data_IF_592693893474
#
_entry.id   IF_592693893474
#
_cell.length_a   1.000
_cell.length_b   1.000
_cell.length_c   1.000
_cell.angle_alpha   90.00
_cell.angle_beta   90.00
_cell.angle_gamma   90.00
#
_symmetry.space_group_name_H-M   'P 1'
#
loop_
_entity.id
_entity.type
_entity.pdbx_description
1 polymer ?
#
# COMPACT_ATOMS: atom_id res chain seq x y z
N UNK A 1 -11.30 -10.81 29.24
CA UNK A 1 -10.23 -10.08 29.97
C UNK A 1 -10.36 -8.46 29.18
N UNK A 2 -10.87 -7.81 30.82
CA UNK A 2 -10.88 -6.41 30.17
C UNK A 2 -9.69 -5.13 29.77
N UNK A 3 -10.16 -5.00 28.31
CA UNK A 3 -8.80 -4.34 27.50
C UNK A 3 -9.18 -2.83 29.08
N UNK A 4 -8.04 -2.38 29.80
CA UNK A 4 -8.02 -1.21 30.60
C UNK A 4 -8.29 0.07 29.25
N UNK A 5 -9.32 0.41 29.70
CA UNK A 5 -10.10 1.21 29.09
C UNK A 5 -8.95 3.01 29.04
N UNK A 6 -7.91 3.06 28.65
CA UNK A 6 -7.59 4.48 28.61
C UNK A 6 -8.45 5.58 28.98
N UNK A 7 -7.90 6.41 29.76
CA UNK A 7 -9.11 7.09 30.09
C UNK A 7 -8.84 8.41 29.66
N UNK A 8 -10.43 8.65 29.06
CA UNK A 8 -10.71 10.15 28.22
C UNK A 8 -10.25 11.61 28.25
N UNK A 9 -9.74 11.25 29.57
CA UNK A 9 -9.48 12.88 30.28
C UNK A 9 -8.27 13.30 29.45
N UNK A 10 -8.04 12.92 28.44
CA UNK A 10 -6.48 13.31 28.09
C UNK A 10 -6.51 13.55 26.30
N UNK A 11 -7.27 13.48 25.86
CA UNK A 11 -7.56 13.89 24.48
C UNK A 11 -8.09 15.37 24.28
N UNK A 12 -7.49 15.91 23.20
CA UNK A 12 -7.58 17.38 22.76
C UNK A 12 -8.18 16.97 21.59
N UNK A 13 -9.32 17.68 21.28
CA UNK A 13 -9.88 17.96 20.04
C UNK A 13 -10.05 19.31 19.54
N UNK A 14 -9.45 19.37 18.23
CA UNK A 14 -10.27 20.45 17.15
C UNK A 14 -11.08 20.48 16.67
N UNK A 15 -11.85 21.15 16.14
CA UNK A 15 -12.89 20.70 14.83
C UNK A 15 -12.49 21.62 13.61
N UNK A 16 -12.60 20.35 12.54
CA UNK A 16 -12.42 20.73 11.10
C UNK A 16 -13.03 21.81 10.41
N UNK A 17 -12.64 23.11 10.24
CA UNK A 17 -13.85 23.81 9.15
C UNK A 17 -14.60 23.44 7.91
N UNK A 18 -13.82 22.50 7.22
CA UNK A 18 -14.18 22.49 6.40
C UNK A 18 -15.13 20.97 6.23
N UNK A 19 -14.92 19.79 7.23
CA UNK A 19 -15.54 18.72 7.09
C UNK A 19 -16.52 18.78 8.69
N UNK A 20 -16.36 19.52 9.42
CA UNK A 20 -17.09 19.52 10.59
C UNK A 20 -16.68 18.08 11.82
N UNK A 21 -15.79 17.20 11.23
CA UNK A 21 -14.76 16.18 12.11
C UNK A 21 -14.61 16.57 13.49
N UNK A 22 -14.67 15.99 14.51
CA UNK A 22 -13.53 16.40 15.37
C UNK A 22 -12.07 15.13 15.15
N UNK A 23 -11.79 16.29 15.64
CA UNK A 23 -9.74 15.99 14.79
C UNK A 23 -8.91 15.66 16.40
N UNK A 24 -8.25 14.56 17.10
CA UNK A 24 -7.88 14.43 18.00
C UNK A 24 -6.51 15.42 17.68
N UNK A 25 -6.05 15.99 18.16
CA UNK A 25 -4.54 16.43 18.03
C UNK A 25 -3.57 15.20 17.78
N UNK A 26 -3.55 14.32 18.73
CA UNK A 26 -2.22 13.69 19.24
C UNK A 26 -2.70 12.39 17.82
N UNK A 27 -4.06 12.48 17.03
CA UNK A 27 -3.90 11.49 15.72
C UNK A 27 -3.23 12.41 14.61
N UNK A 28 -3.64 13.54 14.75
CA UNK A 28 -3.06 14.81 13.73
C UNK A 28 -1.69 15.03 13.66
N UNK A 29 -1.21 14.82 15.07
CA UNK A 29 0.10 15.28 14.70
C UNK A 29 1.14 13.85 14.07
N UNK A 30 0.46 12.32 14.21
CA UNK A 30 1.01 11.18 14.08
C UNK A 30 1.05 11.21 12.68
N UNK A 31 -0.23 11.73 12.10
CA UNK A 31 -0.94 11.71 10.45
C UNK A 31 0.59 12.27 9.88
N UNK A 32 0.47 13.47 10.09
CA UNK A 32 1.12 14.46 9.18
C UNK A 32 2.34 13.77 9.52
N UNK A 33 3.32 13.48 10.83
CA UNK A 33 4.43 13.23 11.06
C UNK A 33 5.04 12.28 9.69
N UNK A 34 4.05 10.77 9.79
CA UNK A 34 3.67 9.91 9.07
C UNK A 34 4.02 10.39 7.26
N UNK A 35 3.17 11.03 7.22
CA UNK A 35 2.71 11.83 6.15
C UNK A 35 4.34 12.87 5.46
N UNK A 36 4.98 13.62 6.14
CA UNK A 36 5.85 13.94 5.88
C UNK A 36 7.05 13.06 5.65
N UNK A 37 7.53 12.01 6.83
CA UNK A 37 8.45 10.92 6.21
C UNK A 37 8.40 10.24 5.05
N UNK A 38 6.74 9.67 4.60
CA UNK A 38 6.65 9.52 3.48
C UNK A 38 7.13 10.20 2.35
N UNK A 39 6.37 11.66 2.48
CA UNK A 39 6.95 12.36 1.39
C UNK A 39 8.66 12.47 1.14
N UNK A 40 9.45 12.84 2.26
CA UNK A 40 11.07 12.57 2.16
C UNK A 40 11.60 11.20 1.79
N UNK A 41 11.19 10.07 1.98
CA UNK A 41 11.68 8.59 1.33
C UNK A 41 10.93 8.60 0.05
N UNK A 42 9.80 9.16 -0.62
CA UNK A 42 9.40 9.69 -1.71
C UNK A 42 10.65 10.65 -2.74
N UNK A 43 10.77 11.27 -2.23
CA UNK A 43 11.66 11.94 -2.89
C UNK A 43 13.15 11.35 -2.78
N UNK A 44 13.50 10.56 -1.69
CA UNK A 44 14.72 10.09 -1.76
C UNK A 44 14.92 8.62 -2.89
N UNK A 45 13.86 7.83 -2.70
CA UNK A 45 13.60 6.92 -3.79
C UNK A 45 13.29 7.60 -5.08
N UNK A 46 12.56 8.71 -5.45
CA UNK A 46 12.83 8.93 -6.82
C UNK A 46 14.11 9.85 -7.19
N UNK A 47 14.83 10.22 -6.62
CA UNK A 47 16.55 10.63 -6.44
C UNK A 47 17.11 9.08 -7.22
N UNK A 48 16.85 8.31 -6.49
CA UNK A 48 17.26 7.33 -7.23
C UNK A 48 16.74 6.31 -8.92
N UNK A 49 15.62 6.99 -8.63
CA UNK A 49 15.02 6.41 -10.01
C UNK A 49 15.44 6.97 -11.07
N UNK A 50 15.70 8.39 -10.40
CA UNK A 50 16.18 9.32 -11.80
C UNK A 50 17.49 9.32 -12.39
N UNK A 51 19.01 8.73 -11.24
CA UNK A 51 19.93 7.95 -11.10
C UNK A 51 20.19 7.32 -12.14
N UNK A 52 18.95 5.89 -11.86
CA UNK A 52 18.65 4.53 -12.46
C UNK A 52 18.47 4.83 -14.11
N UNK A 53 17.66 5.85 -14.15
CA UNK A 53 17.44 6.11 -15.62
C UNK A 53 18.39 6.38 -16.41
N UNK A 54 18.60 8.05 -15.78
CA UNK A 54 19.50 8.75 -16.45
C UNK A 54 21.21 7.19 -16.47
N UNK A 55 21.30 6.46 -16.02
CA UNK A 55 22.15 5.73 -16.31
C UNK A 55 22.14 4.67 -17.66
N UNK A 56 20.55 4.27 -17.65
CA UNK A 56 20.21 3.69 -18.84
C UNK A 56 20.28 4.53 -19.87
N UNK A 57 20.34 5.53 -19.99
CA UNK A 57 20.45 6.18 -21.16
C UNK A 57 21.82 6.13 -21.54
N UNK A 58 22.13 5.71 -23.34
CA UNK A 58 23.03 5.43 -23.69
C UNK A 58 23.79 6.57 -23.81
N UNK A 59 23.40 7.99 -24.13
CA UNK A 59 24.11 9.44 -23.98
C UNK A 59 24.58 9.46 -22.54
N UNK A 60 24.45 8.72 -21.57
CA UNK A 60 24.51 9.61 -20.42
C UNK A 60 24.70 8.43 -19.24
N UNK A 61 26.23 7.64 -18.54
CA UNK A 61 26.32 6.72 -17.62
C UNK A 61 26.46 7.21 -16.59
N UNK A 62 25.91 7.78 -16.04
CA UNK A 62 26.25 8.24 -14.33
C UNK A 62 26.96 7.05 -13.43
N UNK A 63 26.30 6.10 -13.28
CA UNK A 63 26.67 4.83 -12.24
C UNK A 63 27.43 3.70 -12.60
N UNK A 64 28.75 3.78 -12.11
CA UNK A 64 29.29 2.19 -12.02
C UNK A 64 28.59 1.17 -11.81
N UNK A 65 28.53 -0.44 -12.00
CA UNK A 65 27.70 -1.21 -12.11
C UNK A 65 27.35 -1.36 -10.21
N UNK A 66 27.88 -1.41 -9.73
CA UNK A 66 28.22 -1.55 -8.03
C UNK A 66 27.31 -0.43 -7.69
N UNK A 67 27.14 0.74 -8.01
CA UNK A 67 26.35 1.86 -7.52
C UNK A 67 24.83 1.72 -8.11
N UNK A 68 25.04 1.02 -9.43
CA UNK A 68 23.70 0.88 -10.31
C UNK A 68 22.68 -0.17 -9.46
N UNK A 69 22.99 -1.38 -8.80
CA UNK A 69 22.19 -1.97 -8.01
C UNK A 69 22.28 -1.87 -6.81
N UNK A 70 23.03 -0.70 -5.72
CA UNK A 70 22.97 -0.26 -4.86
C UNK A 70 21.82 0.63 -4.86
N UNK A 71 21.96 1.54 -5.79
CA UNK A 71 20.74 2.13 -5.78
C UNK A 71 19.73 1.79 -6.02
N UNK A 72 19.46 0.66 -6.83
CA UNK A 72 18.50 0.01 -6.97
C UNK A 72 17.78 -0.89 -6.09
N UNK A 73 18.75 -1.09 -5.52
CA UNK A 73 17.76 -1.77 -4.15
C UNK A 73 17.42 -0.79 -3.11
N UNK A 74 18.04 0.37 -3.24
CA UNK A 74 17.47 1.42 -2.42
C UNK A 74 16.00 2.42 -2.90
N UNK A 75 16.09 2.23 -4.54
CA UNK A 75 15.40 2.65 -4.94
C UNK A 75 13.88 1.55 -4.63
N UNK A 76 13.92 0.26 -5.03
CA UNK A 76 12.80 -0.88 -4.84
C UNK A 76 12.42 -0.65 -3.07
N UNK A 77 12.94 -0.74 -2.30
CA UNK A 77 13.18 -0.43 -1.07
C UNK A 77 11.77 0.63 -0.50
N UNK A 78 12.73 1.44 -0.76
CA UNK A 78 11.90 3.11 -0.16
C UNK A 78 10.37 3.55 -0.91
N UNK A 79 10.31 3.12 -2.66
CA UNK A 79 9.48 3.23 -3.44
C UNK A 79 8.06 2.26 -3.46
N UNK A 80 8.66 0.95 -2.70
CA UNK A 80 7.48 -0.17 -2.65
C UNK A 80 6.90 -0.71 -0.86
N UNK A 81 7.98 0.08 0.18
CA UNK A 81 8.02 -0.04 0.82
C UNK A 81 7.53 0.95 1.78
N UNK A 82 8.90 1.60 1.85
CA UNK A 82 8.90 2.44 2.91
C UNK A 82 7.70 3.99 2.93
N UNK A 83 7.90 4.57 1.59
CA UNK A 83 7.00 5.51 2.13
C UNK A 83 5.88 4.73 1.41
N UNK A 84 5.44 4.17 1.00
CA UNK A 84 3.70 3.55 0.88
C UNK A 84 3.57 3.53 2.24
N UNK A 85 3.98 2.21 2.62
CA UNK A 85 3.56 2.35 4.57
C UNK A 85 3.50 3.15 5.26
N UNK A 86 4.77 4.27 5.23
CA UNK A 86 4.30 5.56 6.06
C UNK A 86 2.96 5.69 6.21
N UNK A 87 2.88 6.49 4.28
CA UNK A 87 1.34 7.11 4.02
C UNK A 87 0.29 6.15 4.58
N UNK A 88 0.35 4.93 4.19
CA UNK A 88 -0.71 4.02 4.69
C UNK A 88 -1.00 4.39 6.49
N UNK A 89 0.08 4.00 6.93
CA UNK A 89 0.15 4.14 8.44
C UNK A 89 -0.87 5.63 8.75
N UNK A 90 -0.75 6.70 8.06
CA UNK A 90 -1.20 7.75 7.79
C UNK A 90 -3.06 8.00 7.63
N UNK A 91 -3.19 7.19 6.62
CA UNK A 91 -4.34 6.87 6.23
C UNK A 91 -5.15 6.03 7.19
N UNK A 92 -4.63 5.16 7.88
CA UNK A 92 -5.27 4.34 9.06
C UNK A 92 -5.90 5.15 9.89
N UNK A 93 -4.78 5.75 10.45
CA UNK A 93 -4.86 7.02 11.67
C UNK A 93 -5.82 7.70 11.48
N UNK A 94 -6.15 8.56 9.94
CA UNK A 94 -7.28 9.44 9.59
C UNK A 94 -8.44 8.76 9.23
N UNK A 95 -8.64 7.41 8.63
CA UNK A 95 -9.65 6.67 8.35
C UNK A 95 -9.86 5.98 9.86
N UNK A 96 -9.87 5.99 10.92
CA UNK A 96 -9.77 5.56 12.26
C UNK A 96 -10.24 6.23 13.06
N UNK A 97 -9.50 7.09 13.68
CA UNK A 97 -9.67 8.74 14.27
C UNK A 97 -10.48 9.78 13.80
N UNK A 98 -10.04 10.54 12.62
CA UNK A 98 -10.85 11.66 12.39
C UNK A 98 -11.67 11.15 11.60
N UNK A 99 -11.98 10.29 10.65
CA UNK A 99 -13.35 9.97 10.51
C UNK A 99 -14.51 9.71 10.81
N UNK A 100 -14.03 8.74 12.18
CA UNK A 100 -14.85 8.22 13.01
C UNK A 100 -15.01 9.10 13.92
N UNK A 101 -15.01 10.69 14.04
CA UNK A 101 -14.76 11.31 15.21
C UNK A 101 -14.14 10.71 16.75
N UNK A 102 -13.17 9.73 16.76
CA UNK A 102 -12.90 9.21 17.75
C UNK A 102 -11.46 9.69 18.64
N UNK A 103 -11.71 9.47 19.48
CA UNK A 103 -9.61 9.65 19.86
C UNK A 103 -8.59 8.43 19.17
N UNK A 104 -7.32 8.72 18.98
CA UNK A 104 -6.77 7.50 18.81
C UNK A 104 -6.14 7.14 20.17
N UNK A 105 -5.84 5.34 19.68
CA UNK A 105 -6.19 4.46 21.30
C UNK A 105 -4.99 4.85 22.39
N UNK A 106 -4.11 5.02 21.58
CA UNK A 106 -2.72 5.19 22.67
C UNK A 106 -1.43 5.96 21.91
N UNK A 107 -1.28 6.98 21.68
CA UNK A 107 -0.84 8.09 21.57
C UNK A 107 1.12 7.98 21.54
N UNK A 108 1.11 7.33 22.54
CA UNK A 108 2.49 7.01 23.21
C UNK A 108 2.90 6.38 22.36
N UNK A 109 2.07 4.97 21.74
CA UNK A 109 2.49 3.74 21.21
C UNK A 109 2.59 3.95 20.32
N UNK A 110 1.49 4.65 19.35
CA UNK A 110 1.49 5.46 18.02
C UNK A 110 3.10 6.23 17.46
N UNK A 111 3.83 6.71 18.76
CA UNK A 111 5.11 7.35 18.17
C UNK A 111 6.32 6.13 18.41
N UNK A 112 5.88 5.18 19.27
CA UNK A 112 7.11 4.05 19.27
C UNK A 112 6.58 3.25 18.12
N UNK A 113 5.29 3.20 17.83
CA UNK A 113 5.30 2.58 16.24
C UNK A 113 5.97 3.21 15.08
N UNK A 114 6.16 4.91 15.10
CA UNK A 114 6.58 5.33 13.96
C UNK A 114 8.24 5.46 14.40
N UNK A 115 9.01 5.84 15.40
CA UNK A 115 10.13 5.56 15.29
C UNK A 115 10.99 4.48 15.29
N UNK A 116 10.19 2.68 15.34
CA UNK A 116 10.83 1.58 14.93
C UNK A 116 10.46 1.50 13.16
N UNK A 117 10.03 1.85 12.84
CA UNK A 117 9.63 2.19 11.73
C UNK A 117 10.76 3.46 10.60
N UNK A 118 10.88 4.77 11.86
CA UNK A 118 11.84 5.50 10.81
C UNK A 118 12.97 5.11 11.37
N UNK A 119 13.29 4.62 12.32
CA UNK A 119 15.05 3.38 12.88
C UNK A 119 14.99 2.58 11.66
N UNK A 120 14.33 1.89 11.57
CA UNK A 120 14.43 0.13 10.55
C UNK A 120 14.23 0.83 9.00
N UNK A 121 13.45 1.82 8.37
CA UNK A 121 13.69 2.49 7.28
C UNK A 121 15.35 3.00 7.21
N UNK A 122 16.14 3.92 8.04
CA UNK A 122 17.25 5.11 7.96
C UNK A 122 18.46 4.03 8.09
N UNK A 123 18.03 2.64 8.82
CA UNK A 123 19.82 1.21 8.97
C UNK A 123 19.39 0.49 7.76
N UNK A 124 18.28 0.19 6.73
CA UNK A 124 18.20 -0.39 6.09
C UNK A 124 19.34 0.69 5.18
N UNK A 125 18.73 1.51 4.64
CA UNK A 125 19.26 2.07 3.70
C UNK A 125 20.58 2.69 4.27
N UNK A 126 20.80 2.48 5.22
CA UNK A 126 22.66 3.07 5.64
C UNK A 126 23.04 1.78 5.07
N UNK A 127 22.40 0.56 5.23
CA UNK A 127 23.47 -0.59 5.53
C UNK A 127 23.66 -0.55 3.24
N UNK A 128 22.13 -0.58 2.99
CA UNK A 128 22.41 0.00 1.43
C UNK A 128 23.16 0.87 1.21
N UNK A 129 23.36 1.94 1.55
CA UNK A 129 24.65 2.56 0.72
C UNK A 129 25.93 2.59 1.44
N UNK A 130 25.83 1.36 1.90
CA UNK A 130 27.86 1.11 2.25
C UNK A 130 28.00 0.09 1.51
N UNK A 131 26.67 -0.34 0.41
CA UNK A 131 27.64 -1.96 -0.03
C UNK A 131 27.26 -3.08 0.60
N UNK A 132 26.42 -3.07 1.55
CA UNK A 132 26.27 -4.06 2.33
C UNK A 132 25.04 -4.88 2.70
N UNK A 133 24.04 -4.38 1.57
CA UNK A 133 22.73 -4.88 1.06
C UNK A 133 22.11 -5.10 -0.47
N UNK A 134 23.64 -5.28 -1.43
CA UNK A 134 23.40 -5.29 -2.67
C UNK A 134 22.17 -6.28 -3.32
N UNK A 135 21.44 -6.43 -2.56
CA UNK A 135 20.24 -7.68 -2.62
C UNK A 135 18.80 -7.66 -3.43
N UNK A 136 19.12 -6.11 -3.82
CA UNK A 136 17.62 -5.62 -4.29
C UNK A 136 16.74 -5.51 -3.31
N UNK A 137 15.54 -5.17 -3.53
CA UNK A 137 14.02 -4.92 -2.91
C UNK A 137 13.47 -6.36 -2.06
N UNK A 138 13.96 -7.27 -3.08
CA UNK A 138 13.56 -8.79 -2.36
C UNK A 138 14.44 -9.73 -1.71
N UNK A 139 15.53 -9.24 -1.83
CA UNK A 139 16.65 -9.79 -0.74
C UNK A 139 16.60 -11.27 -1.28
N UNK A 140 16.61 -11.93 -2.35
CA UNK A 140 16.25 -13.27 -2.55
C UNK A 140 17.62 -13.99 -2.19
N UNK A 141 17.65 -14.90 -1.57
CA UNK A 141 18.69 -16.02 -1.08
C UNK A 141 19.18 -16.54 -1.81
N UNK A 142 20.32 -17.30 -2.28
CA UNK A 142 21.60 -16.89 -1.60
C UNK A 142 21.97 -15.41 -1.65
N UNK A 143 21.40 -14.44 -2.29
CA UNK A 143 22.17 -13.33 -2.21
C UNK A 143 22.59 -12.49 -0.64
N UNK A 144 23.24 -12.88 0.18
CA UNK A 144 23.71 -12.60 1.60
C UNK A 144 23.69 -10.84 1.88
N UNK A 145 22.87 -10.45 2.08
CA UNK A 145 22.99 -9.22 3.10
C UNK A 145 24.04 -8.66 4.26
N UNK A 146 23.78 -7.40 4.98
CA UNK A 146 24.73 -7.79 6.84
C UNK A 146 23.88 -7.87 7.53
N UNK A 147 23.74 -8.32 8.79
CA UNK A 147 22.41 -8.34 9.03
C UNK A 147 21.38 -7.24 9.75
N UNK A 148 22.26 -6.01 9.68
CA UNK A 148 21.94 -4.84 10.23
C UNK A 148 21.00 -4.55 8.90
N UNK A 149 20.83 -4.98 7.80
CA UNK A 149 20.03 -4.74 6.52
C UNK A 149 18.72 -5.47 7.17
N UNK A 150 18.52 -7.27 7.53
CA UNK A 150 17.23 -7.69 7.70
C UNK A 150 16.83 -7.09 9.05
N UNK A 151 17.83 -6.84 10.13
CA UNK A 151 17.57 -5.90 11.25
C UNK A 151 16.31 -4.84 11.42
N UNK A 152 16.64 -3.90 10.35
CA UNK A 152 16.12 -3.14 9.94
C UNK A 152 14.70 -2.89 9.28
N UNK A 153 14.49 -3.81 8.39
CA UNK A 153 13.61 -4.70 7.94
C UNK A 153 12.28 -4.97 9.08
N UNK A 154 13.36 -5.82 9.96
CA UNK A 154 12.26 -6.80 10.96
C UNK A 154 11.77 -5.09 11.80
N UNK A 155 12.45 -3.95 12.19
CA UNK A 155 11.94 -3.08 12.87
C UNK A 155 10.88 -2.09 12.49
N UNK A 156 11.03 -2.00 11.03
CA UNK A 156 10.10 -1.56 10.12
C UNK A 156 8.72 -2.11 10.35
N UNK A 157 9.04 -3.69 9.90
CA UNK A 157 7.79 -4.34 10.27
C UNK A 157 7.13 -4.30 11.60
N UNK A 158 7.29 -4.67 12.53
CA UNK A 158 7.34 -4.18 14.07
C UNK A 158 7.11 -2.95 14.29
N UNK A 159 7.12 -2.11 13.82
CA UNK A 159 6.57 -0.57 13.88
C UNK A 159 5.04 -0.78 13.08
N UNK A 160 5.65 -1.35 12.13
CA UNK A 160 3.83 -0.92 10.86
C UNK A 160 2.88 -1.98 11.81
N UNK A 161 3.02 -3.20 12.09
CA UNK A 161 2.64 -3.93 12.80
C UNK A 161 1.58 -3.38 14.11
N UNK A 162 2.55 -2.72 15.48
CA UNK A 162 2.10 -2.04 16.18
C UNK A 162 0.67 -0.61 15.83
N UNK A 163 1.37 -0.34 14.69
CA UNK A 163 0.67 0.86 13.92
C UNK A 163 -1.01 0.84 13.27
N UNK A 164 -0.80 -0.40 13.19
CA UNK A 164 -2.12 -1.80 12.52
C UNK A 164 -2.89 -1.66 13.52
N UNK A 165 -1.77 -2.67 14.70
CA UNK A 165 -2.93 -2.95 15.21
C UNK A 165 -3.49 -1.63 16.57
N UNK A 166 -2.86 -0.61 16.80
CA UNK A 166 -3.61 0.80 16.91
C UNK A 166 -4.80 1.65 16.16
N UNK A 167 -4.40 1.05 15.11
CA UNK A 167 -5.73 1.41 14.11
C UNK A 167 -7.04 0.80 14.67
N UNK A 168 -7.01 -0.97 14.42
CA UNK A 168 -7.83 -1.80 15.35
C UNK A 168 -8.33 -1.41 16.74
N UNK A 169 -7.47 -0.81 17.39
CA UNK A 169 -8.25 -0.69 18.51
C UNK A 169 -8.58 0.43 18.75
N UNK A 170 -8.24 1.70 17.75
CA UNK A 170 -8.91 2.51 17.77
C UNK A 170 -10.36 2.70 17.28
N UNK A 171 -10.41 1.87 16.19
CA UNK A 171 -11.94 1.19 15.92
C UNK A 171 -12.64 0.72 17.15
N UNK A 172 -12.40 0.03 17.82
CA UNK A 172 -13.26 -0.69 19.16
C UNK A 172 -13.32 0.51 19.53
N UNK A 173 -12.48 1.59 20.21
CA UNK A 173 -12.41 2.76 20.63
C UNK A 173 -13.88 3.39 20.29
N UNK A 174 -13.96 3.92 19.33
CA UNK A 174 -15.43 4.78 18.14
C UNK A 174 -16.02 3.86 18.84
N UNK A 175 -16.21 2.51 18.38
CA UNK A 175 -17.56 1.67 18.62
C UNK A 175 -17.99 1.74 20.06
N UNK A 176 -16.87 1.70 20.80
CA UNK A 176 -17.27 2.10 22.36
C UNK A 176 -17.85 3.06 23.12
N UNK A 177 -17.20 4.04 22.36
CA UNK A 177 -17.93 5.28 23.32
C UNK A 177 -18.31 5.98 21.93
N UNK A 178 -19.53 5.30 20.79
CA UNK A 178 -20.45 5.46 20.35
C UNK A 178 -20.22 7.04 19.44
N UNK A 179 -18.79 6.97 19.02
CA UNK A 179 -18.51 8.25 18.11
C UNK A 179 -19.25 8.59 16.56
N UNK A 180 -19.43 7.27 16.14
CA UNK A 180 -20.49 7.18 15.00
C UNK A 180 -21.31 6.16 15.39
N UNK A 181 -22.05 6.66 14.17
CA UNK A 181 -23.54 5.89 14.60
C UNK A 181 -23.64 4.99 12.45
N UNK A 182 -24.48 3.96 13.16
CA UNK A 182 -24.43 2.79 12.10
C UNK A 182 -22.88 2.45 11.63
N UNK A 183 -22.70 2.16 10.45
CA UNK A 183 -21.68 1.13 9.55
C UNK A 183 -20.51 1.60 9.73
N UNK A 184 -19.26 1.85 9.43
CA UNK A 184 -18.17 3.05 9.50
C UNK A 184 -18.35 3.58 8.09
N UNK A 185 -17.38 4.85 7.58
CA UNK A 185 -17.77 5.19 6.44
C UNK A 185 -16.86 4.17 5.40
N UNK A 186 -17.57 4.22 3.84
CA UNK A 186 -16.85 3.04 3.27
C UNK A 186 -15.03 3.44 2.85
N UNK A 187 -14.92 4.65 3.02
CA UNK A 187 -13.16 5.18 2.79
C UNK A 187 -12.90 4.16 4.24
N UNK A 188 -13.01 4.27 5.77
CA UNK A 188 -12.61 3.71 6.50
C UNK A 188 -12.67 1.65 6.55
N UNK A 189 -14.24 1.22 5.92
CA UNK A 189 -13.94 0.14 5.74
C UNK A 189 -12.49 -0.39 4.48
N UNK A 190 -12.25 0.64 4.06
CA UNK A 190 -11.58 -0.09 2.55
C UNK A 190 -9.85 -0.16 3.45
N UNK A 191 -9.92 1.01 4.34
CA UNK A 191 -9.01 0.93 4.74
C UNK A 191 -8.67 -0.18 6.34
N UNK A 192 -10.10 -0.68 6.69
CA UNK A 192 -10.31 -1.97 7.25
C UNK A 192 -10.00 -2.90 6.88
N UNK A 193 -9.74 -2.64 5.32
CA UNK A 193 -9.69 -4.38 4.15
C UNK A 193 -7.83 -4.13 3.70
N UNK A 194 -7.14 -3.16 4.16
CA UNK A 194 -6.22 -2.82 3.46
C UNK A 194 -4.95 -3.35 5.14
N UNK A 195 -5.67 -2.68 6.41
CA UNK A 195 -5.36 -3.21 8.21
C UNK A 195 -5.08 -4.84 7.85
N UNK A 196 -6.41 -5.61 7.53
CA UNK A 196 -6.25 -7.05 7.44
C UNK A 196 -5.74 -7.51 6.32
N UNK A 197 -5.36 -7.10 5.42
CA UNK A 197 -4.02 -7.59 4.54
C UNK A 197 -2.96 -7.29 4.99
N UNK A 198 -2.62 -6.52 5.69
CA UNK A 198 -1.55 -6.00 6.46
C UNK A 198 -1.08 -6.92 7.54
N UNK A 199 -1.68 -7.42 8.56
CA UNK A 199 -1.62 -8.34 9.40
C UNK A 199 -1.04 -9.51 8.67
N UNK A 200 -2.13 -9.90 7.71
CA UNK A 200 -1.08 -11.10 7.21
C UNK A 200 0.41 -11.18 6.39
N UNK A 201 0.65 -10.00 5.54
CA UNK A 201 1.68 -9.47 4.95
C UNK A 201 2.87 -9.49 6.03
N UNK A 202 2.62 -8.90 7.43
CA UNK A 202 3.61 -9.16 8.28
C UNK A 202 4.09 -9.85 8.92
N UNK A 203 2.87 -10.69 9.11
CA UNK A 203 3.43 -12.30 9.82
C UNK A 203 4.15 -13.01 8.46
N UNK A 204 3.93 -13.28 7.06
CA UNK A 204 3.97 -13.80 5.98
C UNK A 204 5.47 -13.28 6.13
N UNK A 205 5.79 -11.59 5.76
CA UNK A 205 7.19 -11.12 5.68
C UNK A 205 7.91 -11.76 7.46
N UNK A 206 7.44 -11.56 8.51
CA UNK A 206 8.25 -12.56 9.77
C UNK A 206 9.22 -13.72 9.29
N UNK A 207 7.93 -14.19 8.69
CA UNK A 207 8.53 -15.91 8.27
C UNK A 207 9.98 -15.76 7.06
N UNK A 208 9.76 -15.06 6.29
CA UNK A 208 10.58 -14.73 5.45
C UNK A 208 12.05 -13.78 5.79
N UNK A 209 11.85 -13.27 6.63
CA UNK A 209 12.94 -11.91 7.07
C UNK A 209 13.74 -12.35 8.36
N UNK A 210 13.10 -13.75 9.12
CA UNK A 210 13.47 -13.85 10.44
C UNK A 210 14.22 -14.84 10.53
N UNK A 211 14.19 -16.05 9.61
CA UNK A 211 15.37 -16.96 9.14
C UNK A 211 16.20 -16.31 8.58
N UNK A 212 15.90 -15.75 7.71
CA UNK A 212 16.88 -14.77 6.72
C UNK A 212 18.18 -14.18 7.87
N UNK A 213 17.73 -13.07 9.06
CA UNK A 213 18.44 -12.51 9.60
C UNK A 213 18.93 -13.53 10.79
N UNK A 214 18.45 -14.58 11.26
CA UNK A 214 19.76 -16.01 11.83
C UNK A 214 20.60 -16.46 11.03
N UNK A 215 20.18 -16.36 9.50
CA UNK A 215 21.11 -17.20 9.11
C UNK A 215 22.22 -15.95 8.49
N UNK A 216 22.07 -15.13 8.58
CA UNK A 216 22.94 -13.30 8.16
C UNK A 216 23.80 -13.43 9.86
N UNK A 217 23.32 -13.65 10.63
CA UNK A 217 24.46 -13.91 11.98
C UNK A 217 25.03 -15.04 12.19
N UNK A 218 24.65 -16.04 11.02
CA UNK A 218 25.28 -17.30 10.96
C UNK A 218 25.13 -18.27 12.09
N UNK A 219 23.39 -18.33 12.95
CA UNK A 219 23.25 -18.74 13.85
C UNK A 219 22.67 -19.92 13.01
N UNK A 220 22.21 -20.32 12.11
CA UNK A 220 21.77 -21.31 11.03
C UNK A 220 22.25 -21.53 10.02
N UNK A 221 22.75 -22.81 8.93
CA UNK A 221 23.77 -23.02 8.35
C UNK A 221 23.18 -22.37 7.21
N UNK A 222 22.07 -22.46 6.74
CA UNK A 222 21.97 -22.60 5.16
C UNK A 222 19.55 -22.05 5.70
N UNK A 223 19.43 -20.92 4.24
CA UNK A 223 17.45 -20.77 3.97
C UNK A 223 17.52 -21.88 2.61
N UNK A 224 16.46 -22.58 2.32
CA UNK A 224 16.40 -23.00 1.19
C UNK A 224 15.92 -21.58 0.70
N UNK A 225 16.76 -21.45 -0.89
CA UNK A 225 16.41 -20.55 -1.75
C UNK A 225 14.17 -20.64 -2.58
N UNK A 226 14.07 -21.63 -2.36
CA UNK A 226 12.53 -22.45 -2.97
C UNK A 226 11.50 -21.72 -1.78
N UNK A 227 11.75 -22.31 -0.73
CA UNK A 227 10.79 -21.70 0.44
C UNK A 227 11.33 -20.40 0.92
N UNK A 228 12.38 -19.51 0.39
CA UNK A 228 12.37 -18.11 1.14
C UNK A 228 11.26 -17.39 -0.51
N UNK A 229 11.36 -17.81 -1.40
CA UNK A 229 10.59 -17.30 -2.43
C UNK A 229 9.24 -17.27 -2.56
N UNK A 230 9.52 -19.00 -2.16
CA UNK A 230 7.36 -18.97 -1.65
C UNK A 230 6.97 -17.92 -0.77
N UNK A 231 7.78 -18.38 0.57
CA UNK A 231 7.16 -17.43 2.00
C UNK A 231 7.31 -15.61 1.54
N UNK A 232 8.41 -15.60 1.42
CA UNK A 232 8.26 -14.20 0.31
C UNK A 232 7.30 -13.66 -0.29
N UNK A 233 6.97 -14.49 -1.69
CA UNK A 233 5.76 -13.86 -2.22
C UNK A 233 4.62 -14.15 -1.83
N UNK A 234 3.93 -14.53 -0.49
CA UNK A 234 3.02 -14.81 0.12
C UNK A 234 3.24 -13.71 1.35
N UNK A 235 4.57 -12.85 0.94
CA UNK A 235 4.47 -10.92 1.90
C UNK A 235 4.11 -10.34 0.68
N UNK A 236 5.27 -10.32 -0.31
CA UNK A 236 5.44 -9.19 -1.35
C UNK A 236 4.32 -9.12 -2.12
N UNK A 237 3.56 -10.01 -2.45
CA UNK A 237 2.35 -9.59 -3.36
C UNK A 237 1.11 -8.97 -2.66
N UNK A 238 1.00 -9.37 -1.40
CA UNK A 238 -0.40 -8.68 -0.71
C UNK A 238 0.18 -7.89 0.22
N UNK A 239 1.66 -7.24 0.26
CA UNK A 239 1.95 -6.07 0.63
C UNK A 239 1.44 -4.83 -0.80
N UNK A 240 1.55 -5.76 -1.91
CA UNK A 240 0.95 -4.53 -3.25
C UNK A 240 -0.47 -4.46 -3.09
N UNK A 241 -0.89 -4.92 -2.31
CA UNK A 241 -2.59 -5.62 -2.26
C UNK A 241 -3.24 -3.92 -1.51
N UNK A 242 -2.13 -4.01 0.00
CA UNK A 242 -2.37 -3.32 1.03
C UNK A 242 -2.60 -1.82 0.05
N UNK A 243 -1.77 -2.06 -0.80
CA UNK A 243 -1.69 -0.17 -1.62
C UNK A 243 -2.71 -0.58 -2.36
N UNK A 244 -3.49 -1.02 -2.96
CA UNK A 244 -4.45 -1.65 -3.56
C UNK A 244 -5.76 -0.89 -2.97
N UNK A 245 -6.12 -1.82 -1.83
CA UNK A 245 -6.86 -1.87 -0.51
C UNK A 245 -7.15 -0.01 -0.27
N UNK A 246 -5.95 0.88 0.24
CA UNK A 246 -5.71 1.56 0.34
C UNK A 246 -5.86 3.32 -0.55
N UNK A 247 -5.11 2.69 -1.64
CA UNK A 247 -5.81 3.44 -3.28
C UNK A 247 -7.32 3.96 -3.08
N UNK A 248 -7.62 2.75 -3.48
CA UNK A 248 -9.18 2.83 -3.87
C UNK A 248 -10.14 3.11 -2.46
N UNK A 249 -9.74 3.20 -1.52
CA UNK A 249 -10.42 3.97 -0.42
C UNK A 249 -9.98 5.39 -0.56
N UNK A 250 -9.22 5.90 -0.48
CA UNK A 250 -8.22 7.22 -1.32
C UNK A 250 -9.56 8.23 -2.10
N UNK A 251 -9.48 7.29 -3.24
CA UNK A 251 -10.04 7.41 -4.22
C UNK A 251 -11.57 7.74 -3.93
N UNK A 252 -12.08 7.06 -3.12
CA UNK A 252 -13.37 7.09 -2.70
C UNK A 252 -13.36 8.23 -1.52
N UNK A 253 -12.21 8.96 -0.81
CA UNK A 253 -12.20 9.80 -0.07
C UNK A 253 -12.50 11.10 -1.03
N UNK A 254 -11.25 11.31 -2.25
CA UNK A 254 -11.20 12.20 -2.92
C UNK A 254 -12.35 12.59 -3.77
N UNK A 255 -13.18 11.16 -4.46
CA UNK A 255 -14.27 11.68 -4.75
C UNK A 255 -15.32 12.11 -4.08
N UNK A 256 -15.65 12.05 -2.55
CA UNK A 256 -16.34 12.83 -1.77
C UNK A 256 -15.96 14.21 -1.53
N UNK A 257 -14.66 14.28 -1.61
CA UNK A 257 -14.13 15.81 -0.69
C UNK A 257 -14.17 16.52 -1.94
N UNK A 258 -13.85 15.84 -3.09
CA UNK A 258 -14.13 17.33 -4.46
C UNK A 258 -14.82 17.42 -5.43
N UNK A 259 -16.25 16.50 -5.29
CA UNK A 259 -17.55 16.82 -6.24
C UNK A 259 -18.64 16.35 -5.14
N UNK A 260 -18.33 15.85 -4.13
CA UNK A 260 -19.35 15.63 -2.89
C UNK A 260 -19.96 13.84 -3.66
N UNK A 261 -19.23 12.92 -4.04
CA UNK A 261 -20.14 12.23 -4.46
C UNK A 261 -20.28 11.11 -3.39
N UNK A 262 -21.27 10.20 -3.52
CA UNK A 262 -21.36 9.47 -2.46
C UNK A 262 -21.62 8.03 -3.26
N UNK A 263 -20.69 6.91 -2.89
CA UNK A 263 -21.25 5.19 -3.77
C UNK A 263 -22.88 4.90 -4.21
N UNK A 264 -22.72 4.80 -5.52
CA UNK A 264 -24.42 4.51 -6.06
C UNK A 264 -24.82 3.07 -5.48
N UNK A 265 -23.84 2.17 -4.80
CA UNK A 265 -24.55 0.76 -4.29
C UNK A 265 -23.10 0.90 -2.70
N UNK A 266 -23.06 1.08 -2.09
CA UNK A 266 -22.38 0.68 -1.06
C UNK A 266 -22.52 -0.96 -0.69
N UNK A 267 -23.23 -1.49 -0.36
CA UNK A 267 -23.19 -2.84 -0.50
C UNK A 267 -22.44 -3.17 -1.27
N UNK A 268 -22.60 -3.16 -2.57
CA UNK A 268 -21.69 -3.62 -3.65
C UNK A 268 -20.25 -3.28 -3.57
N UNK A 269 -19.81 -2.35 -3.62
CA UNK A 269 -18.61 -1.41 -3.58
C UNK A 269 -17.41 -2.30 -1.84
N UNK A 270 -18.84 -2.48 -0.99
CA UNK A 270 -18.35 -3.47 0.22
C UNK A 270 -17.99 -4.84 -0.07
N UNK A 271 -18.35 -5.58 -0.70
CA UNK A 271 -18.59 -6.55 -1.40
C UNK A 271 -17.23 -6.67 -1.83
N UNK A 272 -16.62 -5.55 -2.98
CA UNK A 272 -15.34 -5.92 -3.61
C UNK A 272 -14.11 -5.56 -2.84
N UNK A 273 -14.36 -4.94 -1.51
CA UNK A 273 -13.12 -4.74 -0.54
C UNK A 273 -13.33 -6.43 0.25
N UNK A 274 -14.61 -6.96 0.38
CA UNK A 274 -14.20 -8.12 0.72
C UNK A 274 -13.60 -9.37 -0.37
N UNK A 275 -13.71 -8.78 -1.45
CA UNK A 275 -12.64 -9.90 -2.79
C UNK A 275 -11.83 -9.84 -2.40
N UNK A 276 -11.24 -8.76 -2.02
CA UNK A 276 -9.22 -8.43 -2.29
C UNK A 276 -8.91 -8.82 -0.94
N UNK A 277 -10.35 -9.15 0.39
CA UNK A 277 -9.37 -10.16 1.54
C UNK A 277 -9.29 -11.65 0.85
N UNK A 278 -10.28 -12.20 -0.02
CA UNK A 278 -10.29 -13.46 0.03
C UNK A 278 -9.39 -13.85 -1.23
N UNK A 279 -9.07 -13.29 -1.93
CA UNK A 279 -8.74 -13.63 -3.32
C UNK A 279 -7.23 -13.65 -3.70
N UNK A 280 -7.41 -11.92 -3.11
CA UNK A 280 -5.98 -11.63 -3.71
C UNK A 280 -4.88 -12.01 -2.95
N UNK A 281 -4.74 -12.94 -2.04
CA UNK A 281 -3.46 -13.17 -1.50
C UNK A 281 -3.42 -14.94 -1.91
N UNK A 282 -4.22 -15.44 -2.58
CA UNK A 282 -4.37 -16.68 -3.60
C UNK A 282 -3.42 -16.02 -4.71
N UNK A 283 -3.70 -14.67 -5.76
CA UNK A 283 -3.31 -14.63 -6.48
C UNK A 283 -1.75 -14.42 -6.50
N UNK A 284 -0.90 -14.63 -5.00
CA UNK A 284 0.63 -14.41 -4.80
C UNK A 284 1.08 -15.29 -6.14
N UNK A 285 0.31 -16.15 -6.20
CA UNK A 285 0.94 -17.70 -6.88
C UNK A 285 2.02 -17.46 -8.14
N UNK A 286 0.80 -15.85 -9.27
CA UNK A 286 1.77 -15.53 -10.16
C UNK A 286 2.81 -14.86 -10.33
N UNK A 287 3.80 -14.70 -9.27
CA UNK A 287 5.51 -14.92 -9.24
C UNK A 287 5.76 -15.78 -8.94
N UNK A 288 5.31 -16.79 -8.84
CA UNK A 288 5.84 -18.14 -9.08
C UNK A 288 5.78 -19.03 -9.71
N UNK A 289 5.29 -18.52 -11.24
CA UNK A 289 4.61 -19.20 -12.65
C UNK A 289 6.50 -20.23 -12.90
N UNK A 290 7.35 -19.43 -12.92
CA UNK A 290 8.42 -19.73 -13.45
C UNK A 290 9.10 -21.00 -12.47
N UNK A 291 8.84 -21.01 -11.14
CA UNK A 291 9.54 -21.53 -10.45
C UNK A 291 9.36 -23.33 -10.09
N UNK A 292 10.42 -23.72 -10.09
CA UNK A 292 10.00 -25.34 -9.73
C UNK A 292 9.53 -25.32 -8.17
N UNK A 293 9.01 -26.60 -8.18
CA UNK A 293 8.10 -27.22 -7.01
C UNK A 293 6.81 -26.92 -7.25
N UNK A 294 6.13 -25.47 -7.41
CA UNK A 294 4.66 -25.56 -7.46
C UNK A 294 4.07 -26.57 -8.07
N UNK A 295 3.26 -27.28 -8.42
CA UNK A 295 2.25 -28.02 -9.13
C UNK A 295 1.69 -26.81 -10.07
N UNK A 296 1.67 -27.71 -11.72
CA UNK A 296 0.54 -26.98 -12.63
C UNK A 296 -0.65 -26.24 -12.45
N UNK A 297 -2.19 -27.47 -11.56
CA UNK A 297 -3.08 -27.00 -11.03
C UNK A 297 -2.55 -26.04 -10.21
N UNK A 298 -1.80 -26.12 -9.16
CA UNK A 298 -1.74 -25.20 -8.12
C UNK A 298 -1.61 -23.42 -9.07
N UNK A 299 -0.15 -23.59 -9.95
CA UNK A 299 -0.57 -22.32 -10.60
C UNK A 299 -1.58 -21.93 -11.04
N UNK A 300 -2.12 -22.84 -12.43
CA UNK A 300 -3.72 -22.28 -12.82
C UNK A 300 -4.86 -21.88 -12.32
N UNK A 301 -5.29 -22.46 -10.83
CA UNK A 301 -5.81 -22.14 -9.94
C UNK A 301 -6.08 -20.92 -9.56
N UNK A 302 -4.57 -20.89 -8.66
CA UNK A 302 -4.53 -19.67 -8.54
C UNK A 302 -4.62 -18.41 -8.98
N UNK A 303 -4.11 -18.26 -10.41
CA UNK A 303 -3.58 -17.31 -11.21
C UNK A 303 -4.92 -17.09 -12.63
N UNK A 304 -5.79 -17.60 -12.05
CA UNK A 304 -7.17 -17.96 -13.58
C UNK A 304 -8.44 -17.39 -11.90
N UNK A 305 -8.80 -18.52 -11.71
CA UNK A 305 -10.61 -18.67 -10.93
C UNK A 305 -9.77 -17.22 -9.54
N UNK A 306 -9.10 -18.04 -8.94
CA UNK A 306 -8.53 -16.69 -7.98
C UNK A 306 -7.90 -15.26 -7.90
N UNK A 307 -7.59 -15.42 -9.13
CA UNK A 307 -7.52 -14.03 -9.53
C UNK A 307 -8.37 -13.38 -10.14
N UNK A 308 -9.54 -14.09 -10.84
CA UNK A 308 -10.35 -13.13 -11.81
C UNK A 308 -11.54 -13.17 -10.15
N UNK A 309 -11.52 -13.38 -9.69
CA UNK A 309 -12.66 -12.89 -7.97
C UNK A 309 -11.99 -11.38 -7.80
N UNK A 310 -10.75 -12.09 -7.34
CA UNK A 310 -9.96 -10.61 -7.19
C UNK A 310 -10.05 -9.61 -8.19
N UNK A 311 -10.01 -9.55 -9.42
CA UNK A 311 -9.99 -8.51 -10.65
C UNK A 311 -11.28 -8.27 -10.73
N UNK A 312 -12.41 -8.81 -10.50
CA UNK A 312 -13.75 -8.42 -10.23
C UNK A 312 -14.28 -7.14 -9.08
N UNK A 313 -13.78 -7.21 -7.76
CA UNK A 313 -13.33 -6.63 -7.11
C UNK A 313 -12.78 -4.81 -7.51
N UNK A 314 -12.19 -5.15 -8.26
CA UNK A 314 -11.03 -4.03 -8.92
C UNK A 314 -12.12 -3.28 -9.90
N UNK A 315 -12.67 -4.17 -10.72
CA UNK A 315 -13.71 -4.20 -11.51
C UNK A 315 -15.07 -3.03 -10.73
N UNK A 316 -15.73 -3.56 -10.09
CA UNK A 316 -16.70 -2.92 -9.65
C UNK A 316 -16.12 -1.66 -9.04
N UNK A 317 -15.23 -1.52 -8.69
CA UNK A 317 -14.74 -0.11 -7.90
C UNK A 317 -14.40 0.70 -9.30
N UNK A 318 -13.39 0.27 -10.37
CA UNK A 318 -13.56 0.96 -11.63
C UNK A 318 -15.29 1.57 -12.18
N UNK A 319 -16.32 0.47 -11.54
CA UNK A 319 -17.67 1.53 -12.30
C UNK A 319 -18.10 1.97 -11.46
N UNK A 320 -17.48 1.83 -10.12
CA UNK A 320 -19.05 2.62 -8.80
C UNK A 320 -17.83 3.92 -8.96
N UNK A 321 -16.96 4.16 -8.38
CA UNK A 321 -16.39 5.48 -8.32
C UNK A 321 -16.49 6.62 -9.31
N UNK A 322 -16.59 5.70 -10.77
CA UNK A 322 -16.66 6.86 -12.14
C UNK A 322 -18.45 7.50 -11.83
N UNK A 323 -19.25 5.81 -11.88
CA UNK A 323 -20.65 6.04 -11.57
C UNK A 323 -21.09 7.40 -10.60
N UNK A 324 -20.40 7.24 -9.09
CA UNK A 324 -20.36 8.33 -8.00
C UNK A 324 -20.29 9.56 -8.29
N UNK A 325 -19.37 9.69 -9.09
CA UNK A 325 -19.15 11.07 -9.64
C UNK A 325 -19.67 11.85 -10.83
N UNK A 326 -20.04 11.02 -11.54
CA UNK A 326 -20.82 11.19 -12.63
C UNK A 326 -22.46 12.03 -12.30
N UNK A 327 -22.74 10.79 -10.67
CA UNK A 327 -24.18 11.32 -10.31
C UNK A 327 -24.11 12.43 -9.37
N UNK A 328 -22.50 12.64 -8.78
CA UNK A 328 -22.72 13.71 -7.71
C UNK A 328 -22.41 15.31 -8.64
N UNK A 329 -21.89 15.15 -10.23
CA UNK A 329 -21.71 16.18 -10.77
C UNK A 329 -23.02 16.36 -11.41
N UNK A 330 -23.91 15.35 -12.11
CA UNK A 330 -24.95 15.39 -12.89
C UNK A 330 -26.17 16.00 -11.63
N UNK A 331 -26.27 16.07 -10.52
CA UNK A 331 -26.90 16.51 -9.46
C UNK A 331 -26.88 18.24 -9.05
N UNK A 332 -25.31 18.40 -9.79
CA UNK A 332 -24.70 19.85 -9.47
C UNK A 332 -25.47 20.72 -10.80
N UNK A 333 -26.09 20.06 -11.97
CA UNK A 333 -26.45 20.29 -12.87
C UNK A 333 -25.62 20.27 -14.18
N UNK A 334 -24.85 19.47 -14.36
CA UNK A 334 -24.11 19.15 -15.40
C UNK A 334 -24.73 17.48 -16.11
N UNK A 335 -25.68 17.89 -16.73
CA UNK A 335 -26.87 16.86 -17.33
C UNK A 335 -27.02 16.65 -18.84
N UNK A 336 -26.03 17.82 -19.21
CA UNK A 336 -25.89 17.77 -20.96
C UNK A 336 -25.33 16.72 -21.64
N UNK A 337 -25.59 16.20 -22.22
CA UNK A 337 -25.37 14.41 -23.06
C UNK A 337 -24.27 13.48 -22.26
N UNK A 338 -23.62 13.21 -22.57
CA UNK A 338 -22.80 12.25 -22.42
C UNK A 338 -21.23 12.61 -21.46
N UNK A 339 -20.86 13.17 -21.85
CA UNK A 339 -19.45 13.87 -21.30
C UNK A 339 -19.81 15.81 -20.60
N UNK A 340 -20.54 16.00 -20.31
CA UNK A 340 -20.80 17.12 -19.52
C UNK A 340 -20.30 16.94 -18.54
N UNK A 341 -20.72 16.24 -17.75
CA UNK A 341 -20.78 15.98 -15.95
C UNK A 341 -18.91 16.04 -15.89
N UNK A 342 -18.07 15.10 -16.72
CA UNK A 342 -16.88 15.16 -16.88
C UNK A 342 -15.79 16.68 -17.26
N UNK A 343 -16.34 16.99 -18.42
CA UNK A 343 -15.90 18.38 -18.65
C UNK A 343 -15.76 19.66 -17.70
N UNK A 344 -16.68 19.59 -17.39
CA UNK A 344 -17.25 20.26 -16.00
C UNK A 344 -16.67 20.20 -14.59
N UNK A 345 -15.96 18.59 -14.40
CA UNK A 345 -15.22 18.31 -13.11
C UNK A 345 -14.61 19.70 -12.77
N UNK A 346 -13.99 20.00 -11.47
CA UNK A 346 -13.19 20.38 -11.06
C UNK A 346 -11.75 20.32 -11.38
N UNK A 347 -11.43 20.42 -12.69
CA UNK A 347 -9.55 20.02 -13.00
C UNK A 347 -8.78 20.19 -12.30
N UNK A 348 -8.86 21.95 -12.05
CA UNK A 348 -8.23 22.60 -11.24
C UNK A 348 -7.84 22.39 -9.86
N UNK A 349 -8.55 21.53 -9.38
CA UNK A 349 -8.87 21.23 -7.64
C UNK A 349 -7.64 19.77 -7.94
N UNK A 350 -6.40 19.64 -7.40
CA UNK A 350 -5.60 18.58 -7.53
C UNK A 350 -5.98 17.00 -7.10
N UNK A 351 -6.91 16.99 -5.91
CA UNK A 351 -7.19 15.67 -5.21
C UNK A 351 -8.03 15.36 -6.58
N UNK A 352 -9.30 16.11 -7.14
CA UNK A 352 -10.02 15.53 -8.50
C UNK A 352 -9.31 15.10 -9.54
N UNK A 353 -8.34 15.86 -10.27
CA UNK A 353 -7.05 15.62 -10.97
C UNK A 353 -6.20 14.40 -11.18
N UNK A 354 -5.70 13.98 -9.48
CA UNK A 354 -4.90 12.83 -9.08
C UNK A 354 -6.17 11.84 -9.20
N UNK A 355 -7.09 11.88 -8.57
CA UNK A 355 -8.21 10.43 -8.74
C UNK A 355 -8.22 9.87 -10.06
N UNK A 356 -8.85 11.02 -11.10
CA UNK A 356 -8.97 11.29 -12.31
C UNK A 356 -7.60 9.79 -13.08
N UNK A 357 -6.84 10.86 -13.12
CA UNK A 357 -5.16 10.25 -13.59
C UNK A 357 -5.18 9.00 -13.19
N UNK A 358 -5.02 9.01 -12.11
CA UNK A 358 -4.59 7.90 -10.86
C UNK A 358 -5.77 6.55 -11.36
N UNK A 359 -6.97 6.78 -11.23
CA UNK A 359 -7.54 5.35 -11.99
C UNK A 359 -7.85 5.12 -13.43
N UNK A 360 -7.40 6.08 -14.35
CA UNK A 360 -7.26 5.64 -15.74
C UNK A 360 -5.76 4.79 -15.78
N UNK A 361 -4.99 5.39 -14.98
CA UNK A 361 -3.55 5.15 -15.84
C UNK A 361 -3.39 3.46 -14.71
N UNK A 362 -3.97 3.71 -13.65
CA UNK A 362 -3.75 2.36 -12.67
C UNK A 362 -4.75 1.15 -13.61
N UNK A 363 -6.10 1.64 -14.42
CA UNK A 363 -6.90 0.95 -14.51
C UNK A 363 -6.09 0.25 -15.96
N UNK A 364 -5.81 1.15 -17.30
CA UNK A 364 -5.37 0.92 -18.27
C UNK A 364 -3.59 0.21 -18.95
N UNK A 365 -3.15 0.95 -17.80
CA UNK A 365 -1.17 0.80 -17.47
C UNK A 365 -1.33 -0.71 -16.37
N UNK A 366 -1.43 -0.68 -15.22
CA UNK A 366 -1.60 -1.27 -14.51
C UNK A 366 -2.52 -2.69 -14.26
N UNK A 367 -3.81 -2.52 -14.15
CA UNK A 367 -4.93 -3.64 -14.50
C UNK A 367 -4.47 -4.61 -15.02
N UNK A 368 -5.02 -3.74 -16.66
CA UNK A 368 -4.79 -4.71 -17.69
C UNK A 368 -3.39 -5.40 -18.11
N UNK A 369 -2.53 -4.89 -17.76
CA UNK A 369 -1.60 -5.45 -18.40
C UNK A 369 -0.97 -6.15 -16.90
N UNK A 370 -1.47 -6.15 -15.73
CA UNK A 370 -1.55 -7.06 -14.64
C UNK A 370 -2.16 -8.38 -15.10
N UNK A 371 -3.55 -8.38 -15.14
CA UNK A 371 -4.20 -9.71 -15.40
C UNK A 371 -3.59 -10.33 -16.47
N UNK A 372 -2.90 -9.44 -17.76
CA UNK A 372 -2.58 -10.41 -18.72
C UNK A 372 -1.43 -11.14 -18.48
N UNK A 373 -0.35 -10.51 -17.70
CA UNK A 373 1.00 -11.19 -17.36
C UNK A 373 0.91 -11.94 -16.03
N UNK A 374 -0.66 -11.81 -15.23
CA UNK A 374 -0.70 -12.70 -14.81
C UNK A 374 -1.23 -14.57 -14.79
N UNK A 375 -1.30 -14.46 -16.09
CA UNK A 375 -1.41 -15.29 -17.40
C UNK A 375 -0.65 -16.60 -16.98
N UNK A 376 0.12 -17.48 -16.90
CA UNK A 376 0.88 -18.43 -17.04
C UNK A 376 1.95 -18.73 -18.31
N UNK A 377 1.08 -19.08 -19.18
CA UNK A 377 1.30 -18.51 -20.90
C UNK A 377 2.08 -17.58 -21.04
N UNK A 378 1.88 -16.38 -20.71
CA UNK A 378 2.14 -14.99 -21.04
C UNK A 378 3.29 -14.55 -20.20
N UNK A 379 3.16 -14.72 -18.30
CA UNK A 379 4.18 -14.92 -18.02
C UNK A 379 5.49 -15.13 -18.24
N UNK A 380 5.41 -16.92 -18.82
CA UNK A 380 6.98 -17.30 -19.28
C UNK A 380 7.04 -16.38 -20.30
N UNK A 381 6.49 -15.36 -21.31
CA UNK A 381 6.89 -14.47 -22.06
C UNK A 381 7.76 -13.27 -21.53
N UNK A 382 7.11 -13.03 -20.36
CA UNK A 382 7.07 -11.60 -20.11
C UNK A 382 8.13 -11.49 -18.57
N UNK A 383 8.07 -12.60 -18.51
CA UNK A 383 8.62 -12.99 -17.16
C UNK A 383 10.43 -12.00 -16.53
N UNK A 384 10.44 -11.66 -15.66
CA UNK A 384 12.00 -10.94 -15.53
C UNK A 384 12.77 -10.00 -16.69
N UNK A 385 11.58 -9.76 -17.92
CA UNK A 385 11.63 -8.35 -18.85
C UNK A 385 11.13 -7.13 -18.63
N UNK A 386 11.78 -5.78 -19.16
CA UNK A 386 11.15 -4.65 -18.94
C UNK A 386 9.53 -4.82 -18.61
N UNK A 387 8.94 -5.65 -19.47
CA UNK A 387 7.29 -5.38 -19.08
C UNK A 387 7.26 -5.48 -17.59
N UNK A 388 7.61 -5.79 -16.70
CA UNK A 388 7.33 -6.31 -15.06
C UNK A 388 7.49 -4.73 -14.43
N UNK A 389 8.65 -3.90 -14.63
CA UNK A 389 8.91 -2.92 -14.28
C UNK A 389 7.59 -1.45 -14.88
N UNK A 390 7.61 -2.11 -16.26
CA UNK A 390 6.57 -1.30 -16.63
C UNK A 390 5.24 -1.05 -16.22
N UNK A 391 4.69 -2.55 -16.03
CA UNK A 391 3.63 -2.81 -15.62
C UNK A 391 3.25 -2.00 -14.18
N UNK A 392 4.49 -2.61 -13.28
CA UNK A 392 4.38 -1.92 -12.04
C UNK A 392 4.36 -0.49 -11.67
N UNK A 393 4.93 0.24 -12.82
CA UNK A 393 5.00 1.36 -12.36
C UNK A 393 3.55 2.49 -12.83
N UNK A 394 3.10 1.68 -13.73
CA UNK A 394 1.48 1.23 -14.22
C UNK A 394 0.93 1.48 -12.77
N UNK A 395 0.72 0.47 -11.84
CA UNK A 395 0.17 0.11 -10.51
C UNK A 395 0.26 1.05 -9.93
N UNK A 396 1.54 1.16 -9.22
CA UNK A 396 2.10 1.59 -7.54
C UNK A 396 2.63 3.27 -8.07
N UNK A 397 2.95 3.50 -9.15
CA UNK A 397 3.33 5.02 -9.60
C UNK A 397 1.89 6.03 -10.06
N UNK A 398 1.75 5.39 -10.96
CA UNK A 398 0.30 5.68 -11.80
C UNK A 398 -0.51 5.98 -10.96
N UNK A 399 -1.05 4.99 -10.31
CA UNK A 399 -2.21 4.11 -9.36
C UNK A 399 -1.71 4.97 -8.32
N UNK A 400 -0.88 4.36 -7.18
CA UNK A 400 -1.08 4.43 -5.75
C UNK A 400 -0.49 6.02 -5.52
N UNK A 401 0.63 6.37 -5.73
CA UNK A 401 1.62 7.21 -5.93
C UNK A 401 0.53 8.88 -6.21
N UNK A 402 0.10 8.79 -7.45
CA UNK A 402 -0.86 9.65 -7.76
C UNK A 402 -2.08 10.10 -6.68
N UNK A 403 -2.41 8.96 -6.35
CA UNK A 403 -4.02 8.73 -5.46
C UNK A 403 -3.57 9.40 -4.37
N UNK A 404 -2.31 9.03 -3.68
CA UNK A 404 -1.56 9.65 -2.16
C UNK A 404 -1.09 11.17 -2.17
N UNK A 405 -1.05 11.52 -3.51
CA UNK A 405 -0.70 13.07 -3.92
C UNK A 405 -1.69 13.78 -3.61
N UNK A 406 -2.51 13.34 -4.34
CA UNK A 406 -4.13 14.39 -4.19
C UNK A 406 -4.75 14.03 -2.61
#
# INVERSE_FOLDING_TARGET
MAVATLPRDRAVFRTCPVTALKVDLAAERLIIANAVVAVVFLAIGGLFALLLALTRWQAVHLLPADWFYRILTGHGLDMLVVWIVFFEVAGLYFGSAIMLNSRLASPRLAWVAFYLMLAGAVLANIMVLLGKADVLFTAYVPLKAHPLFYLGIILFAVGALIAVLLFFATLIIAKREQTYEGSVPLVTFGLITAAIIAVYTLLSGAVAFVPTFLWSLGLIPEVDPGFFRNVFWSFGHPAQQINLAAMVSIWYALAAFTVGATPVNEKLSRFAFICYILFINLGSAHHLLVDPGPGFLWKVTNTSYAMYLAVLGSLIHAFSIPAAVEVAQRRKGFTHGLFDWLRRAPWREPGFSALVISMFLFGWVGGVTGVVIGTEQINMLAHNTLRLPGHFHGTVVAGTTLAFMG
#
